data_IF_108636366508
#
_entry.id   IF_108636366508
#
_cell.length_a   1.000
_cell.length_b   1.000
_cell.length_c   1.000
_cell.angle_alpha   90.00
_cell.angle_beta   90.00
_cell.angle_gamma   90.00
#
_symmetry.space_group_name_H-M   'P 1'
#
loop_
_entity.id
_entity.type
_entity.pdbx_description
1 polymer ?
#
# COMPACT_ATOMS: atom_id res chain seq x y z
N UNK A 1 -0.77 -19.52 1.94
CA UNK A 1 0.05 -20.25 1.14
C UNK A 1 0.94 -19.41 0.43
N UNK A 2 1.94 -19.10 0.34
CA UNK A 2 2.58 -18.38 -0.54
C UNK A 2 3.70 -19.09 -1.11
N UNK A 3 3.95 -20.19 -2.04
CA UNK A 3 4.80 -21.04 -2.61
C UNK A 3 4.82 -19.96 -3.80
N UNK A 4 6.20 -20.00 -4.12
CA UNK A 4 7.14 -19.68 -5.39
C UNK A 4 7.66 -18.32 -5.12
N UNK A 5 7.60 -17.74 -4.20
CA UNK A 5 8.94 -16.40 -4.47
C UNK A 5 10.32 -17.09 -4.87
N UNK A 6 10.91 -17.95 -4.14
CA UNK A 6 12.13 -18.76 -4.39
C UNK A 6 12.34 -19.27 -5.55
N UNK A 7 11.13 -19.39 -6.60
CA UNK A 7 11.55 -19.45 -7.48
C UNK A 7 11.40 -18.57 -9.11
N UNK A 8 11.01 -17.20 -7.96
CA UNK A 8 11.15 -16.08 -8.99
C UNK A 8 12.36 -15.60 -9.00
N UNK A 9 12.94 -14.59 -10.62
CA UNK A 9 14.13 -14.02 -10.75
C UNK A 9 13.72 -12.65 -9.79
N UNK A 10 15.08 -12.10 -9.63
CA UNK A 10 15.83 -10.55 -9.14
C UNK A 10 14.37 -9.69 -9.60
N UNK A 11 14.40 -9.31 -11.10
CA UNK A 11 13.51 -8.57 -11.31
C UNK A 11 12.02 -8.84 -11.68
N UNK A 12 11.54 -10.34 -11.45
CA UNK A 12 9.82 -10.83 -11.37
C UNK A 12 9.89 -10.29 -9.86
N UNK A 13 10.86 -10.02 -8.71
CA UNK A 13 10.26 -9.84 -7.07
C UNK A 13 10.40 -8.45 -7.32
N UNK A 14 11.10 -7.65 -7.95
CA UNK A 14 11.37 -6.12 -8.15
C UNK A 14 9.59 -5.89 -9.12
N UNK A 15 9.29 -6.48 -9.71
CA UNK A 15 8.21 -6.23 -10.76
C UNK A 15 6.72 -5.82 -9.21
N UNK A 16 7.08 -7.55 -8.77
CA UNK A 16 6.01 -7.81 -8.04
C UNK A 16 5.86 -7.01 -6.76
N UNK A 17 6.84 -6.40 -5.95
CA UNK A 17 7.13 -5.37 -5.16
C UNK A 17 5.82 -3.89 -6.03
N UNK A 18 6.63 -3.70 -6.95
CA UNK A 18 6.08 -2.04 -7.78
C UNK A 18 4.55 -2.52 -7.78
N UNK A 19 4.36 -3.81 -8.13
CA UNK A 19 2.49 -4.08 -8.51
C UNK A 19 2.08 -3.78 -6.72
N UNK A 20 2.77 -4.09 -6.13
CA UNK A 20 2.03 -4.41 -4.86
C UNK A 20 1.85 -3.04 -3.69
N UNK A 21 3.02 -2.59 -4.20
CA UNK A 21 2.45 -0.76 -3.95
C UNK A 21 2.14 -0.30 -4.63
N UNK A 22 1.62 -0.45 -6.01
CA UNK A 22 0.34 0.32 -6.71
C UNK A 22 -0.91 0.30 -6.24
N UNK A 23 -1.25 -1.07 -6.21
CA UNK A 23 -2.32 -2.10 -5.00
C UNK A 23 -2.56 -1.76 -4.07
N UNK A 24 -1.63 -1.04 -2.97
CA UNK A 24 -1.59 -0.61 -2.15
C UNK A 24 -2.18 1.02 -2.00
N UNK A 25 -1.21 1.80 -2.67
CA UNK A 25 -1.91 3.13 -3.17
C UNK A 25 -3.41 3.55 -3.22
N UNK A 26 -3.81 2.07 -4.19
CA UNK A 26 -5.56 2.34 -4.67
C UNK A 26 -6.18 1.71 -2.89
N UNK A 27 -5.58 0.78 -2.64
CA UNK A 27 -6.57 0.38 -0.98
C UNK A 27 -6.63 1.56 -0.34
N UNK A 28 -5.28 2.50 -0.02
CA UNK A 28 -5.32 3.81 0.42
C UNK A 28 -6.72 4.60 -0.02
N UNK A 29 -6.31 4.79 -1.35
CA UNK A 29 -7.54 5.26 -1.81
C UNK A 29 -9.05 5.08 -1.74
N UNK A 30 -9.30 4.06 -1.57
CA UNK A 30 -10.73 3.50 -0.90
C UNK A 30 -10.86 3.44 0.49
N UNK A 31 -9.97 3.02 1.26
CA UNK A 31 -9.87 3.72 2.54
C UNK A 31 -10.18 5.32 2.79
N UNK A 32 -9.65 6.20 2.20
CA UNK A 32 -9.71 7.56 2.44
C UNK A 32 -11.16 7.45 2.07
N UNK A 33 -11.67 7.49 0.97
CA UNK A 33 -13.19 7.21 0.59
C UNK A 33 -14.24 6.78 1.37
N UNK A 34 -13.94 6.19 2.08
CA UNK A 34 -14.72 5.20 2.89
C UNK A 34 -14.97 5.86 4.34
N UNK A 35 -13.83 6.47 4.75
CA UNK A 35 -13.12 6.89 5.83
C UNK A 35 -14.47 8.24 5.98
N UNK A 36 -15.35 8.56 4.39
CA UNK A 36 -15.44 9.83 4.57
C UNK A 36 -14.82 11.17 4.59
N UNK A 37 -13.67 11.23 4.62
CA UNK A 37 -12.46 12.57 4.47
C UNK A 37 -12.55 12.76 3.01
N UNK A 38 -12.81 14.14 3.17
CA UNK A 38 -12.76 14.81 1.23
C UNK A 38 -11.41 15.78 1.95
N UNK A 39 -10.63 15.70 1.14
CA UNK A 39 -9.11 16.46 1.37
C UNK A 39 -10.03 17.82 0.18
N UNK A 40 -10.65 18.85 0.76
CA UNK A 40 -10.88 19.53 0.05
C UNK A 40 -9.79 20.71 -0.31
N UNK A 41 -9.39 20.91 -1.31
CA UNK A 41 -8.29 21.95 -1.75
C UNK A 41 -8.92 23.41 -1.84
N UNK A 42 -9.01 24.21 -0.42
CA UNK A 42 -9.67 25.37 -0.77
C UNK A 42 -9.39 26.10 -2.13
N UNK A 43 -10.34 26.53 -3.11
CA UNK A 43 -10.23 27.16 -4.28
C UNK A 43 -10.42 28.65 -4.20
N UNK A 44 -9.89 29.26 -2.62
CA UNK A 44 -9.78 30.75 -2.74
C UNK A 44 -8.12 31.22 -2.08
N UNK A 45 -7.77 32.58 -2.67
CA UNK A 45 -7.29 33.11 -2.87
C UNK A 45 -6.04 33.27 -1.90
N UNK A 46 -5.66 32.08 -0.81
CA UNK A 46 -4.22 31.98 -0.04
C UNK A 46 -4.58 30.23 -0.62
N UNK A 47 -3.44 30.41 -1.14
CA UNK A 47 -2.68 29.06 -1.39
C UNK A 47 -2.52 28.43 0.35
N UNK A 48 -2.63 27.43 0.27
CA UNK A 48 -2.29 26.00 1.33
C UNK A 48 -2.99 25.70 2.63
N UNK A 49 -4.44 25.97 2.54
CA UNK A 49 -5.31 25.66 3.61
C UNK A 49 -5.89 24.34 3.15
N UNK A 50 -5.40 22.89 3.05
CA UNK A 50 -5.86 21.72 3.34
C UNK A 50 -6.89 21.64 4.32
N UNK A 51 -8.29 21.76 3.67
CA UNK A 51 -9.46 21.50 5.09
C UNK A 51 -10.16 20.12 4.30
N UNK A 52 -9.62 19.15 6.09
CA UNK A 52 -10.28 17.84 5.98
C UNK A 52 -11.60 18.36 6.79
N UNK A 53 -12.76 18.34 6.00
CA UNK A 53 -14.27 17.54 6.13
C UNK A 53 -14.46 16.55 6.31
N UNK A 54 -15.13 16.06 7.86
CA UNK A 54 -15.78 14.74 7.74
C UNK A 54 -16.95 15.00 7.69
N UNK A 55 -17.24 14.27 6.65
CA UNK A 55 -19.10 14.38 5.97
C UNK A 55 -19.83 13.28 6.93
N UNK A 56 -20.70 13.44 7.97
CA UNK A 56 -21.69 12.92 8.71
C UNK A 56 -22.55 11.98 7.70
N UNK A 57 -22.25 11.09 8.14
CA UNK A 57 -23.11 10.00 7.07
C UNK A 57 -22.61 9.00 6.24
N UNK A 58 -21.31 9.01 5.76
CA UNK A 58 -20.38 8.62 5.00
C UNK A 58 -19.62 7.82 5.33
N UNK A 59 -18.88 7.58 6.70
CA UNK A 59 -18.52 6.35 7.11
C UNK A 59 -18.81 4.94 7.12
N UNK A 60 -18.45 4.25 6.02
CA UNK A 60 -19.41 2.81 6.20
C UNK A 60 -17.83 2.13 6.82
N UNK A 61 -18.06 1.52 7.80
CA UNK A 61 -17.01 0.96 8.97
C UNK A 61 -16.91 -0.61 8.45
N UNK A 62 -17.75 -1.28 7.39
CA UNK A 62 -17.35 -2.29 6.81
C UNK A 62 -16.33 -2.19 5.96
N UNK A 63 -16.31 -1.21 5.39
CA UNK A 63 -15.87 -0.90 3.94
C UNK A 63 -14.15 -0.23 4.42
N UNK A 64 -14.27 0.32 5.53
CA UNK A 64 -13.16 0.81 6.27
C UNK A 64 -12.36 -0.47 6.52
N UNK A 65 -13.24 -1.43 7.24
CA UNK A 65 -12.52 -2.64 8.19
C UNK A 65 -11.76 -3.54 6.97
N UNK A 66 -12.67 -3.62 5.61
CA UNK A 66 -12.48 -4.40 4.73
C UNK A 66 -10.75 -4.15 3.92
N UNK A 67 -10.95 -2.67 3.55
CA UNK A 67 -9.99 -1.98 3.28
C UNK A 67 -8.42 -1.81 4.12
N UNK A 68 -9.13 -1.75 5.51
CA UNK A 68 -7.47 -2.06 6.21
C UNK A 68 -7.43 -3.33 6.31
N UNK A 69 -8.12 -4.75 6.66
CA UNK A 69 -7.70 -6.11 5.86
C UNK A 69 -7.12 -6.28 4.83
N UNK A 70 -7.13 -5.67 3.75
CA UNK A 70 -6.42 -5.60 2.72
C UNK A 70 -5.21 -5.16 2.20
N UNK A 71 -4.91 -3.71 3.10
CA UNK A 71 -3.65 -3.34 3.33
C UNK A 71 -2.65 -3.78 3.74
N UNK A 72 -3.25 -4.75 5.42
CA UNK A 72 -2.41 -5.28 6.29
C UNK A 72 -2.08 -6.79 5.73
N UNK A 73 -2.89 -7.37 4.45
CA UNK A 73 -2.30 -8.25 4.11
C UNK A 73 -1.63 -8.12 2.73
N UNK A 74 -1.21 -6.75 1.86
CA UNK A 74 -0.60 -6.13 0.89
C UNK A 74 1.05 -5.84 1.74
N UNK A 75 1.04 -5.27 2.97
CA UNK A 75 1.83 -5.22 4.20
C UNK A 75 2.77 -6.22 4.33
N UNK A 76 2.22 -7.26 4.50
CA UNK A 76 2.94 -8.80 4.64
C UNK A 76 3.64 -9.44 3.92
N UNK A 77 2.68 -9.16 2.33
CA UNK A 77 3.53 -9.90 1.09
C UNK A 77 4.74 -8.81 0.79
N UNK A 78 4.69 -7.47 0.46
CA UNK A 78 6.02 -6.65 0.67
C UNK A 78 6.94 -6.91 1.25
N UNK A 79 6.70 -7.18 3.12
CA UNK A 79 7.50 -7.82 4.20
C UNK A 79 8.48 -8.95 3.38
N UNK A 80 7.46 -9.92 2.85
CA UNK A 80 7.78 -10.86 2.59
C UNK A 80 9.13 -11.07 1.32
N UNK A 81 8.44 -10.03 0.33
CA UNK A 81 9.40 -9.83 -0.84
C UNK A 81 10.62 -9.07 -0.12
N UNK A 82 10.61 -7.93 0.82
CA UNK A 82 11.77 -7.47 0.99
C UNK A 82 12.62 -8.29 1.58
N UNK A 83 12.25 -9.26 2.62
CA UNK A 83 12.50 -10.07 3.27
C UNK A 83 13.97 -11.02 2.25
N UNK A 84 13.02 -11.25 1.14
CA UNK A 84 13.42 -12.36 0.27
C UNK A 84 14.71 -11.45 -0.79
N UNK A 85 14.75 -10.40 -1.54
CA UNK A 85 15.60 -9.54 -1.89
C UNK A 85 16.74 -9.38 -0.92
N UNK A 86 16.38 -9.20 0.36
CA UNK A 86 17.76 -8.64 1.11
C UNK A 86 18.11 -10.10 1.92
N UNK A 87 17.88 -11.54 1.72
CA UNK A 87 18.64 -12.45 1.81
C UNK A 87 19.37 -12.94 0.59
N UNK A 88 19.01 -12.79 -1.11
CA UNK A 88 19.67 -12.63 -2.13
C UNK A 88 20.65 -11.81 -1.82
N UNK A 89 20.71 -10.40 -2.13
CA UNK A 89 21.54 -9.71 -2.05
C UNK A 89 22.89 -9.92 -0.87
N UNK A 90 22.41 -10.61 0.59
CA UNK A 90 23.29 -10.92 1.43
C UNK A 90 24.09 -11.84 0.76
N UNK A 91 23.44 -13.43 -0.18
CA UNK A 91 23.91 -14.85 -0.84
C UNK A 91 25.28 -14.03 -1.83
N UNK A 92 24.51 -12.83 -2.63
CA UNK A 92 25.51 -12.37 -3.30
C UNK A 92 26.72 -11.66 -2.83
N UNK A 93 26.52 -11.37 -1.89
CA UNK A 93 27.59 -10.39 -0.98
C UNK A 93 28.54 -11.38 -0.27
N UNK A 94 28.17 -12.31 0.16
CA UNK A 94 29.15 -13.42 0.45
C UNK A 94 29.42 -14.30 -0.89
N UNK A 95 29.59 -14.03 -1.23
CA UNK A 95 29.84 -14.87 -3.08
C UNK A 95 31.26 -14.01 -3.74
N UNK A 96 30.95 -12.69 -3.46
CA UNK A 96 32.18 -11.65 -3.85
C UNK A 96 33.11 -11.16 -3.33
#
# INVERSE_FOLDING_TARGET
MMFGLERKSLAELEQLQAELRAEQDKLWKQRAAASGVVVSKGAGRRSGQVRARLLPGRRDARALAEADAAIATARRHLRYIEDELARRAAGEAARA
#
